data_IF_064239496507
#
_entry.id   IF_064239496507
#
_cell.length_a   1.000
_cell.length_b   1.000
_cell.length_c   1.000
_cell.angle_alpha   90.00
_cell.angle_beta   90.00
_cell.angle_gamma   90.00
#
_symmetry.space_group_name_H-M   'P 1'
#
loop_
_entity.id
_entity.type
_entity.pdbx_description
1 polymer ?
#
# COMPACT_ATOMS: atom_id res chain seq x y z
N UNK A 1 -31.41 8.83 -7.46
CA UNK A 1 -30.31 8.79 -6.90
C UNK A 1 -29.92 7.75 -6.95
N UNK A 2 -28.85 7.46 -8.59
CA UNK A 2 -28.31 6.49 -8.52
C UNK A 2 -27.44 5.72 -7.48
N UNK A 3 -27.57 4.64 -6.49
CA UNK A 3 -26.04 4.16 -5.95
C UNK A 3 -25.01 3.67 -6.89
N UNK A 4 -24.12 4.01 -6.43
CA UNK A 4 -22.38 3.59 -6.64
C UNK A 4 -22.41 2.41 -7.56
N UNK A 5 -22.15 1.96 -8.41
CA UNK A 5 -22.04 0.67 -9.29
C UNK A 5 -20.25 0.75 -9.04
N UNK A 6 -20.33 0.21 -7.88
CA UNK A 6 -18.57 -0.31 -7.69
C UNK A 6 -18.22 -1.63 -7.17
N UNK A 7 -19.81 -2.70 -7.10
CA UNK A 7 -19.20 -4.05 -6.99
C UNK A 7 -20.23 -4.25 -8.17
N UNK A 8 -20.04 -4.98 -9.51
CA UNK A 8 -19.96 -5.65 -10.73
C UNK A 8 -21.93 -5.47 -10.37
N UNK A 9 -22.11 -4.28 -10.82
CA UNK A 9 -23.48 -4.33 -11.49
C UNK A 9 -23.68 -3.83 -12.84
N UNK A 10 -23.41 -4.62 -13.52
CA UNK A 10 -23.71 -4.59 -15.19
C UNK A 10 -24.67 -5.21 -15.37
N UNK A 11 -26.09 -4.71 -14.87
CA UNK A 11 -27.52 -4.92 -15.90
C UNK A 11 -27.72 -6.65 -15.43
N UNK A 12 -28.40 -7.42 -16.03
CA UNK A 12 -28.88 -8.74 -16.31
C UNK A 12 -28.08 -9.50 -16.65
N UNK A 13 -26.69 -9.49 -16.59
CA UNK A 13 -25.65 -10.16 -16.62
C UNK A 13 -25.10 -10.96 -15.81
N UNK A 14 -24.82 -12.57 -15.51
CA UNK A 14 -24.64 -13.44 -14.28
C UNK A 14 -23.11 -13.06 -14.87
N UNK A 15 -22.26 -13.17 -13.40
CA UNK A 15 -21.00 -12.77 -13.27
C UNK A 15 -20.71 -13.83 -12.64
N UNK A 16 -19.06 -14.73 -12.60
CA UNK A 16 -18.17 -15.26 -12.83
C UNK A 16 -16.80 -15.04 -12.05
N UNK A 17 -16.18 -15.41 -10.70
CA UNK A 17 -14.70 -14.90 -10.68
C UNK A 17 -14.24 -15.99 -10.14
N UNK A 18 -13.61 -16.23 -10.62
CA UNK A 18 -12.13 -17.22 -10.81
C UNK A 18 -10.38 -16.64 -9.83
N UNK A 19 -10.80 -17.30 -9.10
CA UNK A 19 -9.23 -16.84 -8.23
C UNK A 19 -8.73 -18.23 -7.57
N UNK A 20 -6.99 -18.75 -7.92
CA UNK A 20 -6.68 -19.51 -7.35
C UNK A 20 -6.59 -19.95 -5.42
N UNK A 21 -6.81 -18.58 -4.85
CA UNK A 21 -6.90 -18.81 -3.31
C UNK A 21 -8.39 -19.15 -2.76
N UNK A 22 -8.07 -20.15 -1.81
CA UNK A 22 -9.69 -20.16 -1.11
C UNK A 22 -9.70 -18.94 -0.14
N UNK A 23 -10.18 -17.73 -0.95
CA UNK A 23 -10.56 -16.77 0.35
C UNK A 23 -11.95 -17.13 0.48
N UNK A 24 -13.08 -17.91 0.76
CA UNK A 24 -14.08 -18.18 0.89
C UNK A 24 -14.23 -18.90 2.53
N UNK A 25 -12.49 -20.07 2.49
CA UNK A 25 -12.56 -20.04 3.72
C UNK A 25 -10.96 -19.12 4.61
N UNK A 26 -10.29 -18.75 4.02
CA UNK A 26 -9.16 -17.77 4.80
C UNK A 26 -9.74 -16.21 5.00
N UNK A 27 -10.87 -15.82 4.41
CA UNK A 27 -11.80 -14.89 4.45
C UNK A 27 -10.10 -13.36 4.29
N UNK A 28 -9.39 -13.36 3.02
CA UNK A 28 -8.50 -12.81 2.70
C UNK A 28 -7.80 -12.58 3.95
N UNK A 29 -7.33 -12.80 5.38
CA UNK A 29 -6.49 -12.84 5.99
C UNK A 29 -5.29 -13.15 5.54
N UNK A 30 -4.18 -12.11 6.16
CA UNK A 30 -2.86 -11.95 5.89
C UNK A 30 -2.47 -13.44 6.62
N UNK A 31 -1.48 -13.96 5.75
CA UNK A 31 -0.74 -15.71 6.21
C UNK A 31 0.44 -14.72 6.04
N UNK A 32 1.04 -15.39 7.62
CA UNK A 32 2.84 -14.85 7.95
C UNK A 32 3.34 -15.94 7.34
N UNK A 33 2.77 -16.85 6.43
CA UNK A 33 3.61 -17.96 6.19
C UNK A 33 3.16 -17.71 4.63
N UNK A 34 3.25 -16.87 4.25
CA UNK A 34 3.30 -16.23 3.01
C UNK A 34 2.49 -17.03 0.99
N UNK A 35 1.93 -18.02 1.95
CA UNK A 35 1.19 -19.18 1.35
C UNK A 35 0.24 -17.88 0.29
N UNK A 36 0.28 -17.07 0.45
CA UNK A 36 -1.16 -16.03 0.07
C UNK A 36 -0.30 -14.98 -0.39
N UNK A 37 -0.05 -15.28 -2.01
CA UNK A 37 0.64 -13.99 -2.61
C UNK A 37 0.49 -12.25 -3.59
N UNK A 38 -0.82 -12.55 -2.96
CA UNK A 38 -1.81 -11.26 -4.07
C UNK A 38 -1.42 -10.40 -3.20
N UNK A 39 -1.06 -9.49 -3.70
CA UNK A 39 -0.55 -7.90 -3.29
C UNK A 39 -1.60 -7.21 -2.20
N UNK A 40 -2.47 -7.59 -2.46
CA UNK A 40 -3.74 -7.36 -1.69
C UNK A 40 -4.27 -7.72 -0.21
N UNK A 41 -3.65 -9.01 -0.37
CA UNK A 41 -3.51 -10.26 0.89
C UNK A 41 -2.57 -9.15 1.69
N UNK A 42 -3.24 -8.09 2.85
CA UNK A 42 -2.07 -7.39 3.68
C UNK A 42 -2.76 -6.93 4.69
N UNK A 43 -2.26 -6.35 5.83
CA UNK A 43 -3.07 -5.87 6.82
C UNK A 43 -3.43 -4.23 6.48
N UNK A 44 -2.38 -3.90 5.80
CA UNK A 44 -3.14 -1.83 5.49
C UNK A 44 -2.14 -1.93 4.56
N UNK A 45 -3.08 -0.80 3.74
CA UNK A 45 -2.13 0.06 2.35
C UNK A 45 -2.46 1.62 2.69
N UNK A 46 -0.98 2.39 2.12
CA UNK A 46 -1.64 3.38 2.50
C UNK A 46 -2.25 4.23 1.50
N UNK A 47 -3.04 4.86 1.53
CA UNK A 47 -3.99 5.87 1.37
C UNK A 47 -3.54 6.91 1.47
N UNK A 48 -3.62 8.29 0.35
CA UNK A 48 -2.94 9.11 -0.08
C UNK A 48 -3.52 10.03 -1.46
N UNK A 49 -3.28 11.58 -1.11
CA UNK A 49 -3.28 12.02 -2.22
C UNK A 49 -2.68 13.00 -2.61
N UNK A 50 -1.60 12.98 -2.13
CA UNK A 50 -0.70 14.19 -2.24
C UNK A 50 0.72 13.35 -3.34
N UNK A 51 0.36 13.62 -4.24
CA UNK A 51 1.08 12.94 -5.57
C UNK A 51 1.79 14.11 -6.98
N UNK A 52 1.90 15.13 -5.70
CA UNK A 52 3.05 16.03 -6.35
C UNK A 52 2.23 16.87 -7.57
N UNK A 53 3.28 16.20 -8.50
CA UNK A 53 2.74 17.05 -9.70
C UNK A 53 1.19 16.05 -11.12
N UNK A 54 1.27 14.98 -10.43
CA UNK A 54 0.51 14.49 -10.68
C UNK A 54 -1.39 14.53 -10.67
N UNK A 55 -1.86 15.54 -10.73
CA UNK A 55 -3.06 16.10 -10.45
C UNK A 55 -4.06 15.21 -10.83
N UNK A 56 -4.03 14.36 -11.70
CA UNK A 56 -5.10 13.06 -11.88
C UNK A 56 -5.29 12.26 -11.13
N UNK A 57 -4.62 11.91 -10.33
CA UNK A 57 -4.50 10.91 -9.09
C UNK A 57 -4.68 11.72 -8.41
N UNK A 58 -4.61 12.70 -8.17
CA UNK A 58 -4.91 13.80 -6.76
C UNK A 58 -6.10 13.40 -6.79
N UNK A 59 -6.94 14.42 -7.62
CA UNK A 59 -8.24 13.77 -7.53
C UNK A 59 -9.32 12.46 -7.73
N UNK A 60 -8.70 12.01 -8.62
CA UNK A 60 -9.12 10.02 -8.40
C UNK A 60 -9.02 9.74 -6.61
N UNK A 61 -8.11 10.53 -5.92
CA UNK A 61 -7.57 10.34 -4.78
C UNK A 61 -8.92 10.60 -3.55
N UNK A 62 -9.03 11.71 -4.50
CA UNK A 62 -9.82 12.53 -2.87
C UNK A 62 -11.79 12.03 -3.96
N UNK A 63 -11.83 11.62 -4.85
CA UNK A 63 -12.86 10.90 -5.26
C UNK A 63 -12.87 9.19 -4.72
N UNK A 64 -12.06 8.80 -4.24
CA UNK A 64 -11.61 7.75 -3.32
C UNK A 64 -11.94 7.59 -2.08
N UNK A 65 -11.29 8.54 -1.40
CA UNK A 65 -11.44 9.26 -0.25
C UNK A 65 -12.86 8.98 0.62
N UNK A 66 -13.97 10.01 0.03
CA UNK A 66 -14.92 10.06 -0.27
C UNK A 66 -15.83 8.47 -0.42
N UNK A 67 -15.73 7.96 -1.13
CA UNK A 67 -16.15 6.71 -1.17
C UNK A 67 -15.83 6.14 0.10
N UNK A 68 -14.73 5.77 0.46
CA UNK A 68 -14.22 5.36 1.94
C UNK A 68 -15.04 5.62 2.95
N UNK A 69 -15.04 6.90 2.95
CA UNK A 69 -15.40 7.68 4.10
C UNK A 69 -16.64 7.21 4.15
N UNK A 70 -17.95 7.29 3.18
CA UNK A 70 -19.26 7.02 2.94
C UNK A 70 -19.39 5.45 3.56
N UNK A 71 -18.37 4.19 3.02
CA UNK A 71 -18.39 2.68 3.50
C UNK A 71 -17.92 2.98 5.17
N UNK A 72 -17.48 3.48 5.80
CA UNK A 72 -17.07 3.94 7.16
C UNK A 72 -18.33 4.70 7.62
N UNK A 73 -19.28 5.68 7.42
CA UNK A 73 -20.11 5.81 7.27
C UNK A 73 -21.50 4.62 7.66
N UNK A 74 -21.94 4.39 6.61
CA UNK A 74 -22.66 3.14 6.67
C UNK A 74 -22.12 1.80 7.49
N UNK A 75 -21.19 1.78 7.57
CA UNK A 75 -20.85 0.31 8.25
C UNK A 75 -21.33 1.14 9.74
N UNK A 76 -20.93 2.14 10.27
CA UNK A 76 -20.99 2.83 11.59
C UNK A 76 -22.77 2.42 11.75
N UNK A 77 -23.91 2.61 10.85
CA UNK A 77 -25.53 2.72 10.68
C UNK A 77 -25.39 0.88 11.09
N UNK A 78 -24.53 0.17 10.65
CA UNK A 78 -25.07 -1.11 11.39
C UNK A 78 -23.94 -1.79 12.03
N UNK A 79 -23.99 -0.96 12.86
CA UNK A 79 -23.55 -1.33 14.47
C UNK A 79 -21.64 -2.23 13.68
N UNK A 80 -21.05 -1.63 13.36
CA UNK A 80 -19.57 -2.49 12.96
C UNK A 80 -18.52 -1.64 13.62
N UNK A 81 -17.65 -2.07 14.45
CA UNK A 81 -17.06 -1.32 15.56
C UNK A 81 -15.54 -1.18 14.83
N UNK A 82 -15.36 -1.54 13.26
CA UNK A 82 -13.65 -0.95 12.73
C UNK A 82 -14.23 -0.34 11.30
N UNK A 83 -13.70 0.90 11.14
CA UNK A 83 -13.64 1.36 9.69
C UNK A 83 -12.65 0.59 9.08
N UNK A 84 -13.64 0.86 8.11
CA UNK A 84 -12.18 0.11 6.50
C UNK A 84 -11.27 0.79 6.45
N UNK A 85 -11.41 2.63 6.38
CA UNK A 85 -10.22 3.56 6.12
C UNK A 85 -10.21 3.86 7.49
N UNK A 86 -8.92 3.90 8.01
CA UNK A 86 -8.18 5.13 8.46
C UNK A 86 -7.99 6.37 8.40
N UNK A 87 -8.51 7.51 8.64
CA UNK A 87 -7.76 8.67 8.51
C UNK A 87 -6.56 9.08 9.69
N UNK A 88 -5.95 8.37 9.69
CA UNK A 88 -4.65 8.22 10.72
C UNK A 88 -3.62 9.47 10.44
N UNK A 89 -3.57 9.81 9.13
CA UNK A 89 -2.78 11.46 8.25
C UNK A 89 -1.77 10.54 8.01
N UNK A 90 -0.60 11.18 7.00
CA UNK A 90 0.76 10.88 6.76
C UNK A 90 1.87 11.82 6.58
N UNK A 91 2.42 11.45 7.78
CA UNK A 91 4.05 12.47 7.42
C UNK A 91 4.96 12.19 6.69
N UNK A 92 4.87 13.11 6.27
CA UNK A 92 5.95 12.69 4.69
C UNK A 92 7.28 13.88 5.21
N UNK A 93 8.10 13.14 5.69
CA UNK A 93 9.62 13.07 6.13
C UNK A 93 10.63 13.80 5.33
N UNK A 94 11.24 14.82 4.49
CA UNK A 94 11.89 14.67 3.75
C UNK A 94 13.26 14.69 4.43
N UNK A 95 14.44 14.09 3.32
CA UNK A 95 15.71 13.55 3.33
C UNK A 95 16.78 15.01 4.31
N UNK A 96 15.86 15.91 4.30
CA UNK A 96 16.70 17.26 5.12
C UNK A 96 16.30 17.79 5.57
N UNK A 97 16.51 18.76 6.96
CA UNK A 97 16.09 20.20 7.13
C UNK A 97 14.82 21.03 6.60
N UNK A 98 14.88 20.94 5.29
CA UNK A 98 14.10 22.12 4.35
C UNK A 98 13.11 21.01 3.33
N UNK A 99 12.25 21.25 3.35
CA UNK A 99 11.08 21.16 2.29
C UNK A 99 11.65 21.00 0.78
N UNK A 100 11.79 19.60 -0.05
CA UNK A 100 12.40 19.51 -1.47
C UNK A 100 11.65 20.52 -2.13
N UNK A 101 11.89 20.65 -3.26
CA UNK A 101 11.38 21.37 -4.44
C UNK A 101 9.64 20.78 -5.03
N UNK A 102 9.55 19.18 -4.77
CA UNK A 102 8.81 18.30 -4.95
C UNK A 102 7.45 18.91 -3.83
N UNK A 103 7.82 18.64 -2.59
CA UNK A 103 7.01 18.80 -1.38
C UNK A 103 6.37 20.25 -1.38
N UNK A 104 7.42 21.36 -1.76
CA UNK A 104 6.70 22.48 -2.24
C UNK A 104 5.43 22.42 -3.21
N UNK A 105 5.41 22.05 -4.46
CA UNK A 105 5.07 21.69 -5.46
C UNK A 105 3.79 20.89 -4.91
N UNK A 106 4.09 19.88 -4.30
CA UNK A 106 3.00 19.07 -3.53
C UNK A 106 2.01 19.96 -2.60
N UNK A 107 2.70 20.79 -1.72
CA UNK A 107 1.97 22.09 -1.39
C UNK A 107 1.08 23.23 -2.26
N UNK A 108 2.00 23.80 -2.74
CA UNK A 108 0.96 24.55 -4.06
C UNK A 108 -0.36 23.87 -5.09
N UNK A 109 0.21 22.25 -5.08
CA UNK A 109 -1.37 21.70 -5.57
C UNK A 109 -1.97 21.49 -4.96
N UNK A 110 -2.52 21.03 -3.39
CA UNK A 110 -2.86 21.79 -2.42
C UNK A 110 -4.04 22.71 -2.24
N UNK A 111 -3.36 23.90 -2.14
CA UNK A 111 -3.50 24.91 -2.26
C UNK A 111 -4.20 25.81 -3.48
N UNK A 112 -4.00 25.21 -5.13
CA UNK A 112 -4.45 25.37 -6.07
C UNK A 112 -5.39 24.21 -6.30
N UNK A 113 -5.69 23.14 -5.78
CA UNK A 113 -7.49 22.55 -5.28
C UNK A 113 -8.11 23.08 -4.02
N UNK A 114 -7.89 24.50 -3.29
CA UNK A 114 -8.68 24.78 -2.26
C UNK A 114 -8.31 24.12 -0.85
N UNK A 115 -7.20 23.07 -0.81
CA UNK A 115 -7.03 21.79 0.20
C UNK A 115 -5.79 22.36 1.27
N UNK A 116 -5.26 23.28 0.87
CA UNK A 116 -3.97 24.10 1.76
C UNK A 116 -3.77 23.74 3.30
N UNK A 117 -5.23 24.04 3.78
CA UNK A 117 -5.77 23.60 5.26
C UNK A 117 -5.63 22.57 6.08
N UNK A 118 -5.77 21.56 5.02
CA UNK A 118 -5.22 20.11 5.35
C UNK A 118 -3.86 19.51 5.77
N UNK A 119 -2.69 20.30 5.28
CA UNK A 119 -1.66 20.02 5.05
C UNK A 119 -1.10 20.73 6.32
N UNK A 120 -0.09 20.13 6.62
CA UNK A 120 0.45 21.02 7.66
C UNK A 120 2.02 20.73 8.17
N UNK A 121 2.71 21.76 7.41
CA UNK A 121 4.45 22.24 7.60
C UNK A 121 5.05 22.60 9.23
N UNK A 122 5.74 21.15 9.40
CA UNK A 122 5.99 20.94 10.58
C UNK A 122 6.75 22.11 11.45
N UNK A 123 7.40 22.85 10.40
CA UNK A 123 8.59 23.84 10.62
C UNK A 123 7.59 25.50 10.71
N UNK A 124 6.17 25.57 10.27
CA UNK A 124 5.47 26.72 9.93
C UNK A 124 4.55 27.08 11.59
N UNK A 125 5.20 28.42 11.97
CA UNK A 125 4.22 28.44 13.18
C UNK A 125 2.41 28.59 12.68
N UNK A 126 2.25 29.46 11.98
CA UNK A 126 0.83 29.07 11.59
C UNK A 126 0.26 27.73 11.26
N UNK A 127 0.87 26.82 10.58
CA UNK A 127 0.18 25.49 10.31
C UNK A 127 0.39 24.83 12.10
N UNK A 128 1.06 24.98 12.97
CA UNK A 128 1.71 24.53 13.76
C UNK A 128 0.28 24.77 14.95
N UNK A 129 -0.04 26.18 14.54
CA UNK A 129 -1.29 26.38 15.47
C UNK A 129 -2.59 26.02 14.99
N UNK A 130 -2.86 25.93 13.78
CA UNK A 130 -3.80 25.22 12.84
C UNK A 130 -4.11 23.45 13.49
N UNK A 131 -2.96 22.82 13.51
CA UNK A 131 -2.63 21.63 13.57
C UNK A 131 -3.29 21.73 15.27
N UNK A 132 -3.14 22.38 16.27
CA UNK A 132 -3.59 22.20 17.17
C UNK A 132 -4.50 22.42 17.67
N UNK A 133 -5.16 23.16 17.42
CA UNK A 133 -6.76 23.63 16.51
C UNK A 133 -7.61 22.61 16.18
N UNK A 134 -7.02 21.78 15.15
CA UNK A 134 -7.42 20.62 14.56
C UNK A 134 -7.05 19.37 15.13
N UNK A 135 -6.99 19.20 16.63
CA UNK A 135 -6.27 17.88 16.57
C UNK A 135 -5.40 17.02 16.52
N UNK A 136 -4.63 18.18 14.90
CA UNK A 136 -3.28 17.01 14.70
C UNK A 136 -1.77 17.41 15.17
N UNK A 137 -1.78 18.32 16.00
CA UNK A 137 -0.25 18.65 16.74
C UNK A 137 0.48 17.34 16.77
N UNK A 138 -0.15 16.44 18.12
CA UNK A 138 0.57 15.53 17.91
C UNK A 138 1.09 14.38 17.21
N UNK A 139 0.57 14.54 15.78
CA UNK A 139 1.06 13.69 14.74
C UNK A 139 2.41 14.43 13.96
N UNK A 140 2.55 15.83 14.46
CA UNK A 140 4.12 16.72 13.93
C UNK A 140 5.01 16.23 14.64
N UNK A 141 5.50 14.68 14.37
CA UNK A 141 6.26 14.11 15.43
C UNK A 141 8.00 14.68 14.50
N UNK A 142 8.90 14.92 15.53
CA UNK A 142 10.01 15.64 15.22
C UNK A 142 11.50 14.41 15.74
N UNK A 143 12.02 14.05 14.71
CA UNK A 143 13.06 13.50 14.38
C UNK A 143 14.21 14.07 14.12
N UNK A 144 15.57 13.83 14.75
CA UNK A 144 17.04 14.01 14.61
C UNK A 144 17.61 13.50 13.57
N UNK A 145 18.16 14.60 12.74
CA UNK A 145 19.28 14.45 11.60
C UNK A 145 20.41 13.41 12.08
N UNK A 146 20.51 12.07 12.36
CA UNK A 146 21.89 11.65 12.54
C UNK A 146 23.02 12.09 12.45
N UNK A 147 23.90 12.52 13.21
CA UNK A 147 24.95 13.40 12.77
C UNK A 147 25.26 14.97 12.09
N UNK A 148 23.64 15.26 12.15
CA UNK A 148 23.80 17.06 11.95
C UNK A 148 24.77 17.82 13.43
N UNK A 149 25.55 18.69 12.82
CA UNK A 149 25.70 19.77 13.68
C UNK A 149 25.92 21.40 12.78
N UNK A 150 25.21 22.21 13.41
CA UNK A 150 24.28 21.99 14.82
C UNK A 150 22.70 21.24 14.34
N UNK A 151 22.64 20.28 15.71
CA UNK A 151 21.35 19.79 15.70
C UNK A 151 20.28 20.34 14.74
N UNK A 152 20.06 19.07 14.37
CA UNK A 152 18.85 19.41 13.41
C UNK A 152 17.57 18.47 13.13
N UNK A 153 16.34 18.92 12.95
CA UNK A 153 15.35 17.91 12.81
C UNK A 153 15.41 17.43 11.43
N UNK A 154 14.65 16.68 10.91
CA UNK A 154 14.31 16.73 9.45
C UNK A 154 12.56 17.45 9.57
N UNK A 155 12.20 17.84 8.20
CA UNK A 155 11.57 18.83 8.09
C UNK A 155 10.38 17.85 7.70
N UNK A 156 9.02 18.07 7.85
CA UNK A 156 8.11 17.30 7.76
C UNK A 156 6.85 18.34 6.95
N UNK A 157 5.74 17.25 6.40
CA UNK A 157 4.29 17.82 6.13
C UNK A 157 3.47 16.65 6.40
N UNK A 158 2.58 17.39 7.50
CA UNK A 158 1.75 16.19 7.94
C UNK A 158 0.53 16.32 7.15
N UNK A 159 -0.29 15.41 6.25
CA UNK A 159 -1.09 15.80 5.52
C UNK A 159 -2.77 14.56 6.14
N UNK A 160 -3.92 15.47 6.68
CA UNK A 160 -4.50 14.84 7.65
C UNK A 160 -5.99 14.33 6.47
N UNK A 161 -5.29 14.50 5.42
CA UNK A 161 -6.28 13.80 4.15
C UNK A 161 -5.62 12.16 3.52
N UNK A 162 -4.82 11.72 4.30
CA UNK A 162 -4.06 10.54 4.06
C UNK A 162 -4.30 9.53 5.16
N UNK A 163 -3.84 8.69 5.37
CA UNK A 163 -3.96 7.53 5.88
C UNK A 163 -3.44 5.88 5.59
N UNK A 164 -4.47 5.22 5.82
CA UNK A 164 -4.39 3.64 5.35
C UNK A 164 -5.37 2.97 5.77
N UNK A 165 -5.92 2.38 4.65
CA UNK A 165 -7.22 1.21 4.27
C UNK A 165 -6.26 -0.36 5.00
N UNK A 166 -7.46 -1.05 6.14
CA UNK A 166 -7.33 -2.48 6.27
C UNK A 166 -7.68 -2.96 5.09
N UNK A 167 -7.17 -3.57 3.95
CA UNK A 167 -6.89 -4.28 2.90
C UNK A 167 -7.60 -5.62 2.58
N UNK A 168 -7.15 -6.39 3.46
CA UNK A 168 -7.61 -7.68 3.87
C UNK A 168 -9.27 -7.50 4.28
N UNK A 169 -9.81 -6.80 5.27
CA UNK A 169 -10.55 -6.48 5.71
C UNK A 169 -11.36 -5.81 4.89
N UNK A 170 -11.24 -5.11 3.73
CA UNK A 170 -12.39 -4.21 2.71
C UNK A 170 -12.12 -5.12 1.54
N UNK A 171 -11.14 -5.83 0.98
CA UNK A 171 -11.54 -7.40 0.15
C UNK A 171 -12.36 -8.49 0.49
N UNK A 172 -12.59 -8.29 1.93
CA UNK A 172 -13.73 -9.60 2.17
C UNK A 172 -14.87 -9.17 2.63
N UNK A 173 -15.09 -7.55 3.05
CA UNK A 173 -16.02 -6.54 2.55
C UNK A 173 -16.78 -6.69 1.01
N UNK A 174 -15.84 -6.06 0.42
CA UNK A 174 -16.38 -6.32 -1.40
C UNK A 174 -17.09 -7.69 -1.59
N UNK A 175 -16.05 -8.49 -0.97
CA UNK A 175 -16.58 -9.79 -1.63
C UNK A 175 -18.00 -10.27 -1.31
N UNK A 176 -18.64 -10.14 -0.32
CA UNK A 176 -19.50 -9.85 0.58
C UNK A 176 -20.92 -9.36 0.33
N UNK A 177 -20.07 -8.01 -0.11
CA UNK A 177 -20.93 -7.16 -1.24
C UNK A 177 -21.29 -7.72 -2.33
N UNK A 178 -19.82 -8.77 -3.30
CA UNK A 178 -20.70 -9.58 -4.69
C UNK A 178 -21.33 -10.27 -4.42
N UNK A 179 -21.23 -10.82 -3.16
CA UNK A 179 -22.58 -12.65 -3.14
C UNK A 179 -23.34 -11.88 -3.15
N UNK A 180 -23.75 -10.53 -2.63
CA UNK A 180 -24.98 -10.16 -2.04
C UNK A 180 -25.98 -9.61 -3.50
N UNK A 181 -25.06 -9.68 -4.32
CA UNK A 181 -25.28 -8.87 -5.66
C UNK A 181 -25.74 -10.67 -6.48
N UNK A 182 -25.29 -11.79 -6.70
CA UNK A 182 -25.36 -13.23 -7.00
C UNK A 182 -24.50 -13.21 -8.02
N UNK A 183 -23.01 -11.98 -7.56
CA UNK A 183 -22.03 -13.26 -8.14
C UNK A 183 -21.58 -13.94 -7.84
N UNK A 184 -21.44 -15.24 -8.70
CA UNK A 184 -20.92 -16.59 -8.68
C UNK A 184 -18.70 -16.32 -8.28
N UNK A 185 -18.93 -17.23 -7.19
CA UNK A 185 -17.07 -17.24 -7.31
C UNK A 185 -16.75 -18.83 -6.80
N UNK A 186 -15.42 -19.28 -8.02
CA UNK A 186 -14.72 -20.02 -7.69
C UNK A 186 -13.68 -20.28 -7.37
N UNK A 187 -13.05 -20.63 -5.73
CA UNK A 187 -12.19 -20.46 -5.28
C UNK A 187 -11.23 -21.61 -5.26
N UNK A 188 -10.31 -21.31 -5.04
CA UNK A 188 -9.04 -22.22 -5.04
C UNK A 188 -8.62 -23.30 -5.88
N UNK A 189 -7.66 -23.85 -5.71
CA UNK A 189 -6.39 -24.48 -6.94
C UNK A 189 -7.00 -25.44 -7.99
N UNK A 190 -8.03 -26.37 -7.32
CA UNK A 190 -9.05 -26.96 -8.77
C UNK A 190 -10.22 -26.37 -9.74
N UNK A 191 -10.59 -25.33 -8.59
CA UNK A 191 -11.60 -24.85 -9.68
C UNK A 191 -11.30 -23.62 -9.91
N UNK A 192 -10.71 -22.48 -9.63
CA UNK A 192 -10.27 -20.88 -8.91
C UNK A 192 -9.27 -20.79 -10.09
N UNK A 193 -8.33 -21.32 -10.39
CA UNK A 193 -7.29 -20.98 -11.16
C UNK A 193 -7.27 -20.98 -12.53
N UNK A 194 -6.76 -19.95 -13.41
CA UNK A 194 -6.56 -19.83 -14.17
C UNK A 194 -5.51 -20.45 -15.24
N UNK A 195 -6.25 -21.39 -16.58
CA UNK A 195 -4.92 -21.58 -16.97
C UNK A 195 -4.65 -20.51 -18.42
N UNK A 196 -5.98 -20.23 -19.08
CA UNK A 196 -5.59 -19.78 -20.35
C UNK A 196 -6.97 -19.52 -20.59
N UNK A 197 -7.19 -18.29 -21.57
CA UNK A 197 -8.46 -18.38 -22.35
C UNK A 197 -8.75 -18.79 -23.49
N UNK A 198 -9.57 -19.50 -23.39
CA UNK A 198 -10.37 -20.37 -24.80
C UNK A 198 -10.92 -19.63 -26.02
N UNK A 199 -10.32 -19.26 -27.48
CA UNK A 199 -10.48 -18.36 -28.49
C UNK A 199 -11.53 -19.56 -29.28
N UNK A 200 -12.42 -19.06 -29.68
CA UNK A 200 -13.76 -19.89 -30.29
C UNK A 200 -12.99 -19.42 -32.06
N UNK A 201 -12.27 -20.52 -32.95
CA UNK A 201 -12.30 -20.39 -33.88
C UNK A 201 -13.38 -21.26 -34.65
N UNK A 202 -13.46 -20.74 -35.92
CA UNK A 202 -14.64 -20.57 -36.99
C UNK A 202 -14.44 -22.15 -37.24
N UNK A 203 -13.40 -23.16 -36.53
CA UNK A 203 -13.81 -24.94 -36.68
C UNK A 203 -13.65 -25.35 -35.89
N UNK A 204 -14.71 -26.43 -35.74
CA UNK A 204 -14.79 -27.17 -34.10
C UNK A 204 -13.65 -27.80 -33.53
N UNK A 205 -12.31 -27.90 -34.42
CA UNK A 205 -11.30 -28.66 -33.75
C UNK A 205 -10.16 -28.56 -32.99
N UNK A 206 -10.30 -27.27 -33.02
CA UNK A 206 -8.93 -25.98 -32.49
C UNK A 206 -9.16 -25.26 -31.77
N UNK A 207 -9.22 -25.72 -29.89
CA UNK A 207 -9.27 -24.14 -28.87
C UNK A 207 -7.81 -23.68 -28.91
N UNK A 208 -7.54 -22.88 -29.37
CA UNK A 208 -6.22 -22.37 -29.18
C UNK A 208 -6.39 -21.15 -27.48
N UNK A 209 -5.43 -21.84 -27.41
CA UNK A 209 -4.84 -21.31 -25.80
C UNK A 209 -4.20 -20.11 -25.14
N UNK A 210 -4.37 -18.81 -24.88
CA UNK A 210 -3.48 -17.35 -25.09
C UNK A 210 -3.40 -17.10 -23.93
N UNK A 211 -2.70 -16.50 -23.13
CA UNK A 211 -2.36 -15.65 -22.69
C UNK A 211 -2.43 -14.74 -23.03
N UNK A 212 -3.15 -13.43 -22.82
CA UNK A 212 -3.23 -11.92 -23.41
C UNK A 212 -1.86 -11.52 -24.38
N UNK A 213 -1.70 -12.03 -25.34
CA UNK A 213 -0.36 -11.29 -25.70
C UNK A 213 0.03 -9.88 -26.10
N UNK A 214 -1.08 -8.89 -25.85
CA UNK A 214 -0.72 -7.43 -26.01
C UNK A 214 -0.67 -6.99 -25.16
N UNK A 215 -0.59 -7.64 -23.50
CA UNK A 215 0.30 -6.87 -22.61
C UNK A 215 1.24 -7.28 -21.79
N UNK A 216 1.80 -8.29 -22.68
CA UNK A 216 3.39 -8.73 -22.62
C UNK A 216 4.25 -8.02 -22.44
N UNK A 217 4.46 -7.05 -24.03
CA UNK A 217 4.82 -5.98 -23.78
C UNK A 217 5.43 -4.54 -22.31
N UNK A 218 4.03 -4.99 -21.56
CA UNK A 218 3.44 -3.79 -21.19
C UNK A 218 3.93 -3.95 -19.19
N UNK A 219 4.17 -5.26 -18.90
CA UNK A 219 3.87 -5.73 -17.22
C UNK A 219 5.41 -6.38 -17.26
N UNK A 220 5.97 -6.52 -16.10
CA UNK A 220 6.89 -7.15 -15.19
C UNK A 220 6.31 -7.32 -14.07
N UNK A 221 6.47 -8.04 -13.58
CA UNK A 221 6.74 -8.73 -12.03
C UNK A 221 7.90 -8.59 -11.11
N UNK A 222 7.53 -7.64 -10.17
CA UNK A 222 8.43 -6.73 -8.95
C UNK A 222 7.70 -7.02 -8.17
N UNK A 223 9.01 -7.54 -7.34
CA UNK A 223 8.52 -7.50 -6.00
C UNK A 223 9.63 -6.25 -4.46
N UNK A 224 8.58 -5.78 -3.96
CA UNK A 224 8.90 -5.14 -2.82
C UNK A 224 9.17 -5.63 -1.46
N UNK A 225 10.05 -5.06 -0.71
CA UNK A 225 10.11 -6.03 0.79
C UNK A 225 9.42 -5.34 2.06
N UNK A 226 8.69 -6.02 2.66
CA UNK A 226 8.20 -5.86 4.16
C UNK A 226 8.93 -6.67 4.96
N UNK A 227 8.62 -5.79 6.22
CA UNK A 227 8.66 -6.37 7.87
C UNK A 227 8.29 -6.22 8.40
N UNK A 228 7.21 -6.57 9.69
CA UNK A 228 7.16 -6.40 10.77
C UNK A 228 7.38 -5.80 12.39
N UNK A 229 7.05 -5.44 13.03
CA UNK A 229 7.35 -5.64 14.48
C UNK A 229 5.96 -5.91 14.87
N UNK A 230 6.32 -6.44 16.42
CA UNK A 230 5.10 -6.38 17.07
C UNK A 230 5.17 -5.95 18.79
N UNK A 231 3.90 -5.22 18.94
CA UNK A 231 4.01 -4.47 20.63
C UNK A 231 2.78 -5.60 21.16
N UNK A 232 3.60 -6.08 22.76
CA UNK A 232 2.57 -6.62 23.01
C UNK A 232 1.15 -5.51 23.79
N UNK A 233 0.50 -5.89 23.95
CA UNK A 233 -0.86 -5.29 24.27
C UNK A 233 -0.31 -4.50 25.71
N UNK A 234 0.25 -5.78 26.48
CA UNK A 234 0.64 -5.07 28.02
C UNK A 234 1.59 -3.69 27.98
N UNK A 235 2.19 -3.17 27.11
CA UNK A 235 3.42 -2.65 26.75
C UNK A 235 2.37 -1.43 26.42
N UNK A 236 1.10 -0.98 27.87
CA UNK A 236 0.40 0.46 27.52
C UNK A 236 0.89 1.48 27.21
N UNK A 237 2.17 1.67 27.14
CA UNK A 237 3.04 2.97 26.16
C UNK A 237 2.99 2.63 25.08
N UNK A 238 4.15 1.82 24.77
CA UNK A 238 3.68 1.51 22.85
C UNK A 238 2.23 1.12 22.56
N UNK A 239 1.96 0.80 22.84
CA UNK A 239 0.36 0.41 22.38
C UNK A 239 -0.81 1.94 21.95
N UNK A 240 -0.47 2.41 23.04
CA UNK A 240 -0.66 4.07 23.06
C UNK A 240 -0.23 4.63 21.69
N UNK A 241 1.51 4.74 21.87
CA UNK A 241 1.83 5.46 21.13
C UNK A 241 1.90 5.32 19.98
N UNK A 242 1.95 4.03 19.14
CA UNK A 242 1.70 3.23 18.01
C UNK A 242 0.63 3.15 17.59
N UNK A 243 -0.60 3.73 18.01
CA UNK A 243 -2.23 3.60 17.62
C UNK A 243 -2.38 4.60 16.65
N UNK A 244 -3.52 4.34 15.79
CA UNK A 244 -3.54 5.02 14.60
C UNK A 244 -3.89 6.81 14.73
N UNK A 245 -4.61 6.62 16.10
CA UNK A 245 -5.20 7.96 16.98
C UNK A 245 -3.80 8.53 17.53
N UNK A 246 -2.67 8.33 17.41
CA UNK A 246 -1.25 9.06 17.76
C UNK A 246 -0.31 9.07 17.06
N UNK A 247 -0.42 7.89 16.13
CA UNK A 247 0.85 7.84 15.13
C UNK A 247 0.36 8.05 13.43
N UNK A 248 0.96 8.87 12.79
CA UNK A 248 0.32 8.88 11.84
C UNK A 248 0.96 7.78 10.66
N UNK A 249 0.68 7.54 9.69
CA UNK A 249 1.81 6.59 8.35
C UNK A 249 2.73 8.37 8.10
N UNK A 250 3.89 6.92 8.40
CA UNK A 250 5.51 7.78 8.28
C UNK A 250 5.56 7.18 6.78
N UNK A 251 6.33 7.87 5.62
CA UNK A 251 7.11 8.13 4.78
C UNK A 251 8.50 8.67 5.06
N UNK A 252 9.74 8.08 4.23
CA UNK A 252 10.62 8.89 4.38
C UNK A 252 11.77 8.36 3.27
N UNK A 253 12.01 9.52 2.64
CA UNK A 253 13.34 9.15 1.61
C UNK A 253 14.73 9.54 2.14
N UNK A 254 16.12 8.73 2.42
CA UNK A 254 17.31 8.39 2.56
C UNK A 254 18.08 9.90 2.14
N UNK A 255 17.38 10.36 0.69
CA UNK A 255 18.01 11.06 -0.32
C UNK A 255 17.11 11.71 -1.35
N UNK A 256 17.45 12.60 -1.55
CA UNK A 256 16.67 13.40 -2.63
C UNK A 256 16.47 12.77 -4.22
N UNK A 257 15.18 12.61 -4.50
CA UNK A 257 15.66 11.98 -6.01
C UNK A 257 16.61 12.73 -6.87
N UNK A 258 17.15 11.21 -7.50
CA UNK A 258 18.29 11.10 -8.80
C UNK A 258 17.57 12.43 -10.30
N UNK A 259 18.34 12.68 -10.67
CA UNK A 259 17.72 14.03 -11.87
C UNK A 259 16.86 12.77 -12.82
N UNK A 260 16.76 11.67 -12.87
CA UNK A 260 15.79 10.88 -14.03
C UNK A 260 14.68 10.42 -12.84
N UNK A 261 14.72 11.07 -12.10
CA UNK A 261 13.07 11.01 -11.38
C UNK A 261 12.97 9.62 -10.37
N UNK A 262 13.56 9.00 -10.47
CA UNK A 262 13.89 7.73 -9.71
C UNK A 262 13.94 7.72 -8.31
N UNK A 263 12.93 7.11 -7.84
CA UNK A 263 13.20 7.20 -6.02
C UNK A 263 14.46 6.43 -5.49
N UNK A 264 15.18 6.80 -4.61
CA UNK A 264 16.17 6.84 -4.09
C UNK A 264 16.19 5.75 -3.07
N UNK A 265 15.22 5.28 -2.83
CA UNK A 265 14.39 4.67 -1.45
C UNK A 265 13.17 5.01 -0.83
N UNK A 266 12.29 5.07 -0.61
CA UNK A 266 11.46 5.61 -0.06
C UNK A 266 11.14 4.35 0.72
N UNK A 267 11.26 4.57 2.16
CA UNK A 267 10.63 3.29 3.75
C UNK A 267 9.53 4.16 3.98
N UNK A 268 8.56 3.41 4.08
CA UNK A 268 7.69 4.14 4.83
C UNK A 268 7.07 2.88 6.19
N UNK A 269 6.05 3.36 7.39
CA UNK A 269 5.77 3.10 8.55
C UNK A 269 4.25 2.81 8.32
N UNK A 270 2.88 1.81 8.89
CA UNK A 270 2.14 1.85 9.55
C UNK A 270 2.20 2.12 10.84
N UNK A 271 0.82 3.17 11.47
CA UNK A 271 0.07 2.86 12.68
C UNK A 271 -0.02 1.34 13.16
N UNK A 272 0.21 0.99 14.12
CA UNK A 272 -0.09 -0.93 14.61
C UNK A 272 -1.53 -1.33 14.21
N UNK A 273 -1.45 -2.61 13.89
CA UNK A 273 -3.14 -3.15 13.70
C UNK A 273 -3.81 -3.15 15.48
N UNK A 274 -4.59 -3.51 15.51
CA UNK A 274 -5.90 -4.35 16.22
C UNK A 274 -4.44 -5.57 17.24
N UNK A 275 -3.68 -6.29 16.48
CA UNK A 275 -3.04 -7.19 17.11
C UNK A 275 -1.86 -6.55 17.71
N UNK A 276 -1.36 -5.49 17.40
CA UNK A 276 0.02 -4.92 17.79
C UNK A 276 0.79 -4.99 16.71
N UNK A 277 0.65 -5.13 15.11
CA UNK A 277 1.65 -5.59 14.35
C UNK A 277 1.93 -3.53 13.40
N UNK A 278 3.24 -3.48 13.62
CA UNK A 278 3.47 -2.12 13.05
C UNK A 278 4.17 -2.88 11.86
N UNK A 279 3.79 -2.75 10.71
CA UNK A 279 4.45 -2.89 9.33
C UNK A 279 4.86 -1.85 8.38
N UNK A 280 6.05 -2.10 8.07
CA UNK A 280 7.25 -0.69 7.44
C UNK A 280 7.44 -1.90 6.15
N UNK A 281 7.39 -1.11 4.60
CA UNK A 281 7.68 -0.98 3.71
C UNK A 281 8.61 -0.58 3.24
N UNK A 282 9.66 -1.39 2.58
CA UNK A 282 10.84 -0.96 1.48
C UNK A 282 10.23 -0.67 -0.17
N UNK A 283 10.32 1.00 -0.66
CA UNK A 283 9.82 0.70 -2.13
C UNK A 283 11.65 1.45 -3.01
N UNK A 284 12.60 1.35 -2.61
CA UNK A 284 14.02 1.61 -2.97
C UNK A 284 14.26 1.07 -4.71
N UNK A 285 14.49 -0.51 -4.17
CA UNK A 285 14.92 -1.78 -4.72
C UNK A 285 13.67 -2.21 -5.05
N UNK A 286 13.97 -3.38 -6.00
CA UNK A 286 12.69 -3.56 -6.56
C UNK A 286 12.94 -4.64 -7.03
N UNK A 287 12.59 -6.04 -6.89
CA UNK A 287 13.61 -7.34 -7.22
C UNK A 287 12.81 -7.73 -8.41
N UNK A 288 13.55 -8.46 -9.43
CA UNK A 288 12.95 -9.17 -10.35
C UNK A 288 13.24 -10.56 -10.58
N UNK A 289 12.73 -11.86 -10.93
CA UNK A 289 13.22 -12.92 -10.79
C UNK A 289 12.81 -13.15 -12.29
N UNK A 290 13.82 -13.15 -13.03
CA UNK A 290 13.75 -13.47 -14.52
C UNK A 290 14.01 -14.73 -14.61
N UNK A 291 13.21 -15.72 -15.03
CA UNK A 291 13.49 -16.75 -15.78
C UNK A 291 13.15 -17.07 -17.25
N UNK A 292 13.99 -18.10 -17.89
CA UNK A 292 14.20 -18.38 -19.14
C UNK A 292 12.17 -18.46 -19.64
N UNK A 293 11.85 -17.52 -20.76
CA UNK A 293 10.23 -17.81 -21.24
C UNK A 293 10.19 -19.33 -21.89
N UNK A 294 8.87 -19.93 -21.50
CA UNK A 294 8.85 -21.36 -22.78
C UNK A 294 8.97 -20.81 -24.32
N UNK A 295 9.52 -21.95 -24.82
CA UNK A 295 9.75 -21.97 -26.01
C UNK A 295 9.03 -21.50 -27.15
N UNK A 296 7.67 -21.62 -26.40
CA UNK A 296 6.17 -20.97 -27.73
C UNK A 296 5.80 -19.90 -26.73
N UNK A 297 6.53 -19.37 -25.84
CA UNK A 297 5.72 -17.58 -25.61
C UNK A 297 6.34 -16.67 -27.14
N UNK A 298 4.95 -16.16 -27.16
CA UNK A 298 4.90 -15.32 -28.58
C UNK A 298 5.80 -14.04 -28.13
N UNK A 299 6.04 -13.06 -26.74
CA UNK A 299 6.70 -12.62 -26.75
C UNK A 299 7.56 -12.85 -25.15
N UNK A 300 8.67 -12.04 -25.61
CA UNK A 300 10.15 -12.17 -24.25
C UNK A 300 10.83 -11.36 -24.18
N UNK A 301 11.03 -10.72 -23.23
CA UNK A 301 12.05 -9.28 -23.01
C UNK A 301 13.70 -10.55 -22.96
N UNK A 302 14.37 -10.03 -23.87
CA UNK A 302 15.86 -11.34 -24.38
C UNK A 302 15.48 -12.55 -23.67
N UNK A 303 14.53 -13.29 -24.01
CA UNK A 303 14.44 -14.66 -23.74
C UNK A 303 13.63 -14.84 -22.53
N UNK A 304 13.28 -13.70 -21.66
CA UNK A 304 12.87 -14.30 -19.84
C UNK A 304 11.64 -13.43 -20.13
N UNK A 305 11.35 -13.91 -19.21
CA UNK A 305 9.92 -13.15 -18.38
C UNK A 305 9.95 -13.23 -16.44
N UNK A 306 10.09 -12.75 -15.64
CA UNK A 306 9.67 -12.21 -14.61
C UNK A 306 8.82 -12.97 -14.03
N UNK A 307 9.26 -14.16 -13.15
CA UNK A 307 8.36 -14.96 -12.59
C UNK A 307 8.44 -14.62 -11.00
N UNK A 308 6.88 -14.50 -10.75
CA UNK A 308 7.26 -14.75 -8.92
C UNK A 308 7.91 -15.61 -8.41
N UNK A 309 8.50 -15.35 -7.21
CA UNK A 309 9.05 -16.08 -6.42
C UNK A 309 8.03 -17.41 -6.24
N UNK A 310 8.61 -18.45 -5.63
CA UNK A 310 7.59 -19.34 -4.86
C UNK A 310 7.22 -18.51 -3.27
N UNK A 311 6.35 -19.15 -2.54
CA UNK A 311 5.87 -18.76 -1.47
C UNK A 311 7.10 -18.70 -0.46
N UNK A 312 7.54 -20.07 -0.43
CA UNK A 312 8.37 -19.94 0.92
C UNK A 312 10.26 -19.20 0.55
N UNK A 313 9.85 -18.86 -0.73
CA UNK A 313 11.17 -18.38 -1.15
C UNK A 313 11.01 -16.49 -0.85
N UNK A 314 10.11 -16.30 -0.54
CA UNK A 314 9.15 -14.66 -0.59
C UNK A 314 9.17 -14.42 0.78
N UNK A 315 9.67 -15.35 1.78
CA UNK A 315 9.73 -15.07 3.52
C UNK A 315 11.05 -14.22 2.85
N UNK A 316 11.68 -14.25 2.68
CA UNK A 316 13.41 -13.34 3.04
C UNK A 316 13.59 -12.36 2.86
N UNK A 317 13.82 -11.24 3.16
CA UNK A 317 13.65 -9.64 2.56
C UNK A 317 15.35 -9.65 2.30
N UNK A 318 16.04 -9.35 1.44
CA UNK A 318 17.09 -8.95 1.08
C UNK A 318 18.25 -8.22 1.81
N UNK A 319 19.50 -8.39 1.81
CA UNK A 319 19.95 -7.42 2.94
C UNK A 319 20.28 -6.08 2.50
N UNK A 320 20.15 -5.34 1.44
CA UNK A 320 20.39 -3.94 1.30
C UNK A 320 19.15 -3.38 1.79
N UNK A 321 17.72 -4.52 1.44
CA UNK A 321 16.34 -4.17 1.62
C UNK A 321 16.40 -4.01 3.44
N UNK A 322 17.05 -4.77 4.03
CA UNK A 322 16.68 -5.23 5.65
C UNK A 322 17.85 -3.81 6.22
N UNK A 323 19.04 -3.46 5.38
CA UNK A 323 19.63 -2.10 6.24
C UNK A 323 19.12 -1.52 6.23
N UNK A 324 18.49 -1.15 4.66
CA UNK A 324 17.85 0.41 5.04
C UNK A 324 16.83 0.19 6.00
N UNK A 325 15.58 -0.27 5.98
CA UNK A 325 14.94 -0.48 6.83
C UNK A 325 15.36 -0.47 8.06
N UNK A 326 16.37 -1.27 8.93
CA UNK A 326 16.65 -0.82 9.96
C UNK A 326 17.70 0.51 9.81
N UNK A 327 17.83 1.11 9.11
CA UNK A 327 18.32 2.45 9.12
C UNK A 327 17.04 3.35 9.67
N UNK A 328 16.05 3.06 8.59
CA UNK A 328 14.97 3.62 9.20
C UNK A 328 14.42 3.22 10.76
N UNK A 329 14.55 2.17 11.13
CA UNK A 329 13.84 1.79 12.69
C UNK A 329 14.59 2.68 13.64
N UNK A 330 16.31 2.94 13.52
CA UNK A 330 16.40 3.37 14.46
C UNK A 330 16.43 4.92 14.56
N UNK A 331 16.12 5.94 13.52
CA UNK A 331 15.51 7.04 13.70
C UNK A 331 13.99 7.15 14.17
N UNK A 332 13.41 6.77 12.96
CA UNK A 332 11.48 6.41 13.57
C UNK A 332 11.00 5.57 14.41
N UNK A 333 11.52 4.34 14.90
CA UNK A 333 10.90 3.93 15.78
C UNK A 333 11.85 3.22 16.41
N UNK A 334 12.78 3.85 17.31
CA UNK A 334 13.89 3.66 18.19
C UNK A 334 14.04 2.39 19.25
N UNK A 335 12.73 2.44 19.66
CA UNK A 335 12.13 1.77 20.36
C UNK A 335 12.01 0.05 20.02
N UNK A 336 12.65 -0.15 18.73
CA UNK A 336 13.00 -1.49 17.79
C UNK A 336 14.22 -1.73 17.32
N UNK A 337 15.21 -0.53 17.46
CA UNK A 337 16.81 -0.37 17.09
C UNK A 337 17.14 -2.20 17.09
N UNK A 338 16.98 -2.50 18.63
CA UNK A 338 17.65 -3.86 19.12
C UNK A 338 16.86 -5.09 18.37
N UNK A 339 15.87 -4.99 18.39
CA UNK A 339 14.42 -6.36 18.40
C UNK A 339 14.48 -6.73 16.72
N UNK A 340 14.59 -8.19 16.52
CA UNK A 340 14.33 -9.24 15.65
C UNK A 340 12.98 -8.42 15.27
N UNK A 341 13.10 -8.30 13.36
CA UNK A 341 11.35 -8.32 12.54
C UNK A 341 10.60 -9.96 13.34
N UNK A 342 9.26 -9.02 13.50
CA UNK A 342 8.23 -10.60 13.55
C UNK A 342 8.11 -10.78 12.31
N UNK A 343 8.03 -10.57 11.37
CA UNK A 343 7.74 -11.14 9.95
C UNK A 343 8.70 -10.39 9.06
N UNK A 344 8.70 -11.06 8.16
CA UNK A 344 9.58 -10.59 6.87
C UNK A 344 8.49 -11.12 5.43
N UNK A 345 8.33 -10.28 4.40
CA UNK A 345 7.71 -10.40 3.17
C UNK A 345 8.29 -9.97 2.23
N UNK A 346 8.94 -10.85 1.00
CA UNK A 346 8.67 -9.78 -0.34
C UNK A 346 7.07 -10.01 -1.56
N UNK A 347 6.33 -8.61 -1.27
CA UNK A 347 5.22 -8.49 -1.94
C UNK A 347 5.18 -8.10 -3.86
N UNK A 348 4.69 -9.23 -4.57
CA UNK A 348 4.98 -8.76 -5.71
C UNK A 348 4.10 -8.26 -6.11
N UNK A 349 3.87 -7.27 -7.34
CA UNK A 349 3.00 -6.89 -8.34
C UNK A 349 3.72 -6.32 -9.26
N UNK A 350 3.17 -6.49 -10.41
CA UNK A 350 3.22 -6.02 -11.99
C UNK A 350 3.30 -4.70 -11.90
N UNK A 351 4.33 -4.47 -12.81
CA UNK A 351 4.92 -2.44 -13.14
C UNK A 351 4.98 -2.41 -14.56
N UNK A 352 4.64 -1.18 -15.46
CA UNK A 352 5.34 -1.35 -16.52
C UNK A 352 6.61 -1.61 -16.78
N UNK A 353 6.78 -1.69 -17.53
CA UNK A 353 8.21 -2.74 -18.20
C UNK A 353 9.07 -1.12 -18.91
#
# INVERSE_FOLDING_TARGET
>A
MSEPKSVAIVGAYRVTVLDRYCYDETHYEPDLNGITQAASVDHNKIFRASYGSKLHYQRLAFESRAAWEKINEKRHQEDHESDLFSGSGMLRVQPTAELDPLERETLSNFERDGLRDTQFVKSDPTDRARAAERGWEGKLLDFEIPQALPTQTYEAVLDSTAGFTKCSEACAYFYKLALKQGVEFHFGPGKGTFDSIIEEVDSPSHLKKALLPDLSYHLESSAGSVVTFKVDKNSADLWDKYSPERFPVITWKSAPRNPSGKDTGSVYVFPRTADGLIKIGFRGIKFTNFQHAPSEADFTQDGQWSVPLPPGDCSIVPDPAREAIRKFVSIFLPEFADKDFNSTKLCCRLRRG
#
